data_IF_493318821785
#
_entry.id   IF_493318821785
#
_cell.length_a   1.000
_cell.length_b   1.000
_cell.length_c   1.000
_cell.angle_alpha   90.00
_cell.angle_beta   90.00
_cell.angle_gamma   90.00
#
_symmetry.space_group_name_H-M   'P 1'
#
loop_
_entity.id
_entity.type
_entity.pdbx_description
1 polymer ?
#
# COMPACT_ATOMS: atom_id res chain seq x y z
N UNK A 1 9.25 -13.03 -40.93
CA UNK A 1 10.22 -11.92 -41.28
C UNK A 1 11.30 -11.87 -40.87
N UNK A 2 12.03 -11.92 -41.91
CA UNK A 2 13.51 -11.83 -42.07
C UNK A 2 13.99 -10.21 -41.95
N UNK A 3 14.51 -10.41 -40.52
CA UNK A 3 15.26 -8.43 -40.51
C UNK A 3 16.28 -8.79 -41.37
N UNK A 4 16.27 -7.75 -42.33
CA UNK A 4 17.14 -6.92 -43.33
C UNK A 4 18.73 -6.59 -42.65
N UNK A 5 18.63 -6.01 -41.50
CA UNK A 5 19.80 -5.79 -40.71
C UNK A 5 21.06 -6.90 -40.95
N UNK A 6 20.55 -8.58 -40.79
CA UNK A 6 21.15 -9.46 -40.65
C UNK A 6 22.17 -9.90 -41.75
N UNK A 7 21.24 -9.28 -42.71
CA UNK A 7 21.63 -9.88 -44.20
C UNK A 7 23.00 -8.89 -44.85
N UNK A 8 22.55 -7.88 -44.38
CA UNK A 8 24.07 -6.50 -44.17
C UNK A 8 25.45 -7.00 -43.67
N UNK A 9 25.54 -7.40 -42.78
CA UNK A 9 26.17 -7.83 -41.37
C UNK A 9 26.96 -9.09 -41.81
N UNK A 10 25.73 -10.33 -42.02
CA UNK A 10 26.49 -11.20 -43.18
C UNK A 10 27.10 -11.13 -44.59
N UNK A 11 26.99 -9.87 -45.00
CA UNK A 11 26.96 -9.68 -46.31
C UNK A 11 28.70 -9.27 -46.32
N UNK A 12 28.79 -8.32 -45.15
CA UNK A 12 30.20 -7.17 -44.70
C UNK A 12 30.92 -8.66 -44.06
N UNK A 13 30.60 -9.14 -43.16
CA UNK A 13 31.87 -10.92 -42.89
C UNK A 13 32.20 -11.34 -43.77
N UNK A 14 31.78 -11.57 -44.93
CA UNK A 14 31.88 -12.69 -45.68
C UNK A 14 33.01 -11.85 -46.97
N UNK A 15 32.68 -10.73 -47.16
CA UNK A 15 33.85 -9.85 -47.38
C UNK A 15 35.14 -9.70 -46.52
N UNK A 16 35.05 -9.65 -45.39
CA UNK A 16 36.15 -9.58 -44.16
C UNK A 16 36.57 -10.71 -44.55
N UNK A 17 36.43 -11.83 -44.97
CA UNK A 17 36.68 -12.95 -44.81
C UNK A 17 37.56 -13.49 -46.11
N UNK A 18 37.34 -12.87 -47.03
CA UNK A 18 37.99 -12.82 -48.29
C UNK A 18 39.16 -11.66 -48.75
N UNK A 19 39.24 -10.78 -47.58
CA UNK A 19 40.52 -10.06 -47.63
C UNK A 19 41.71 -10.74 -47.60
N UNK A 20 42.79 -10.49 -48.64
CA UNK A 20 44.34 -10.90 -48.38
C UNK A 20 45.35 -10.52 -47.70
N UNK A 21 45.47 -11.26 -46.75
CA UNK A 21 47.12 -10.83 -45.65
C UNK A 21 47.32 -9.31 -46.18
N UNK A 22 46.97 -8.28 -45.64
CA UNK A 22 48.42 -7.40 -45.83
C UNK A 22 49.86 -8.03 -45.38
N UNK A 23 50.76 -7.77 -46.63
CA UNK A 23 51.90 -8.07 -46.81
C UNK A 23 52.59 -6.74 -45.99
N UNK A 24 53.63 -7.21 -45.71
CA UNK A 24 54.52 -5.96 -44.28
C UNK A 24 55.15 -5.53 -46.05
N UNK A 25 54.42 -4.19 -45.94
CA UNK A 25 55.16 -3.22 -47.37
C UNK A 25 56.38 -2.93 -45.99
N UNK A 26 57.36 -3.34 -46.78
CA UNK A 26 58.74 -2.83 -46.13
C UNK A 26 59.18 -1.74 -46.78
N UNK A 27 59.49 -0.57 -46.03
CA UNK A 27 59.29 0.88 -46.99
C UNK A 27 60.42 1.63 -46.47
N UNK A 28 61.28 0.48 -47.39
CA UNK A 28 62.90 0.85 -47.74
C UNK A 28 62.96 -0.06 -49.03
N UNK A 29 62.47 0.98 -50.38
CA UNK A 29 62.27 1.76 -51.55
C UNK A 29 62.22 2.31 -51.48
N UNK A 30 62.77 3.28 -52.35
CA UNK A 30 62.89 4.58 -52.39
C UNK A 30 62.60 4.79 -53.29
N UNK A 31 62.00 4.44 -54.60
CA UNK A 31 61.82 4.16 -56.19
C UNK A 31 60.58 4.72 -56.81
N UNK A 32 59.42 4.90 -55.50
CA UNK A 32 57.84 4.71 -56.23
C UNK A 32 56.99 5.96 -55.37
N UNK A 33 57.58 7.14 -54.81
CA UNK A 33 56.53 8.37 -54.56
C UNK A 33 57.18 9.64 -55.18
N UNK A 34 57.14 9.92 -56.21
CA UNK A 34 57.37 11.13 -56.43
C UNK A 34 56.66 11.73 -56.26
N UNK A 35 56.05 12.37 -55.02
CA UNK A 35 55.32 14.09 -54.83
C UNK A 35 55.72 14.85 -55.41
N UNK A 36 54.82 15.77 -56.23
CA UNK A 36 55.56 16.44 -57.43
C UNK A 36 55.12 17.65 -56.07
N UNK A 37 55.80 17.85 -54.99
CA UNK A 37 56.10 19.41 -54.86
C UNK A 37 56.98 19.54 -55.35
N UNK A 38 56.51 20.76 -56.95
CA UNK A 38 56.84 22.08 -56.85
C UNK A 38 57.32 22.80 -56.22
N UNK A 39 58.74 22.54 -55.26
CA UNK A 39 59.61 23.79 -54.66
C UNK A 39 59.66 24.68 -56.05
N UNK A 40 58.83 26.08 -55.22
CA UNK A 40 59.44 27.00 -56.83
C UNK A 40 61.09 27.55 -55.94
N UNK A 41 61.85 27.00 -57.04
CA UNK A 41 63.13 27.36 -56.94
C UNK A 41 63.54 28.97 -56.39
N UNK A 42 64.21 28.72 -55.55
CA UNK A 42 64.96 29.41 -54.78
C UNK A 42 65.44 30.90 -55.80
N UNK A 43 64.80 31.28 -56.56
CA UNK A 43 65.37 32.40 -57.42
C UNK A 43 65.44 33.29 -56.27
N UNK A 44 66.65 34.19 -56.01
CA UNK A 44 67.20 35.32 -55.57
C UNK A 44 66.61 36.29 -56.17
N UNK A 45 65.14 36.93 -56.69
CA UNK A 45 64.58 37.99 -57.24
C UNK A 45 65.02 39.08 -56.17
N UNK A 46 65.55 39.82 -56.92
CA UNK A 46 65.57 41.26 -56.17
C UNK A 46 64.31 41.25 -55.01
N UNK A 47 64.50 41.18 -53.95
CA UNK A 47 63.48 41.37 -52.30
C UNK A 47 63.02 42.96 -53.36
N UNK A 48 61.37 42.88 -53.62
CA UNK A 48 60.57 44.17 -53.91
C UNK A 48 60.33 44.68 -52.58
N UNK A 49 61.10 45.20 -52.30
CA UNK A 49 61.76 46.43 -51.15
C UNK A 49 60.46 47.28 -51.25
N UNK A 50 59.40 46.99 -51.01
CA UNK A 50 58.04 48.77 -50.69
C UNK A 50 58.11 48.88 -49.33
N UNK A 51 58.81 50.21 -49.01
CA UNK A 51 58.81 50.73 -47.20
C UNK A 51 59.58 50.71 -47.15
N UNK A 52 60.71 49.58 -47.21
CA UNK A 52 61.97 49.19 -46.27
C UNK A 52 61.98 47.87 -45.77
N UNK A 53 60.76 47.39 -46.26
CA UNK A 53 60.41 45.74 -45.62
C UNK A 53 60.50 45.21 -46.69
N UNK A 54 61.06 43.47 -46.76
CA UNK A 54 61.07 42.75 -47.20
C UNK A 54 60.18 42.05 -47.89
N UNK A 55 59.41 41.09 -48.27
CA UNK A 55 58.36 40.00 -48.65
C UNK A 55 57.71 39.26 -47.30
N UNK A 56 58.73 38.93 -46.45
CA UNK A 56 58.38 38.76 -44.99
C UNK A 56 58.25 39.36 -44.03
N UNK A 57 58.19 40.69 -44.13
CA UNK A 57 57.62 41.88 -43.35
C UNK A 57 56.58 42.36 -43.94
N UNK A 58 55.90 42.38 -44.88
CA UNK A 58 54.72 42.62 -45.47
C UNK A 58 53.73 41.52 -44.74
N UNK A 59 53.82 39.71 -44.79
CA UNK A 59 53.38 39.00 -44.49
C UNK A 59 53.31 39.33 -42.54
N UNK A 60 54.64 39.46 -41.88
CA UNK A 60 54.45 39.89 -40.81
C UNK A 60 53.38 41.38 -40.17
N UNK A 61 53.15 42.01 -41.48
CA UNK A 61 52.26 43.11 -40.77
C UNK A 61 51.43 42.89 -41.52
N UNK A 62 50.77 41.88 -42.53
CA UNK A 62 49.47 41.30 -42.52
C UNK A 62 48.97 40.55 -41.38
N UNK A 63 50.17 39.62 -40.94
CA UNK A 63 49.35 39.01 -40.07
C UNK A 63 49.13 39.42 -38.56
N UNK A 64 49.77 40.80 -38.08
CA UNK A 64 49.68 41.49 -37.24
C UNK A 64 48.58 42.43 -37.12
N UNK A 65 48.08 43.07 -38.65
CA UNK A 65 46.96 43.62 -39.15
C UNK A 65 45.71 42.88 -38.56
N UNK A 66 45.70 41.22 -39.26
CA UNK A 66 45.09 40.33 -38.30
C UNK A 66 44.63 40.19 -37.31
N UNK A 67 45.68 39.84 -36.68
CA UNK A 67 45.89 39.80 -35.27
C UNK A 67 45.23 40.81 -34.54
N UNK A 68 45.13 42.27 -34.91
CA UNK A 68 44.77 43.57 -34.26
C UNK A 68 43.69 43.00 -34.63
N UNK A 69 43.08 42.73 -35.98
CA UNK A 69 41.48 42.88 -36.25
C UNK A 69 40.78 41.81 -35.48
N UNK A 70 41.78 40.86 -35.25
CA UNK A 70 40.77 39.48 -33.95
C UNK A 70 40.39 40.13 -32.65
N UNK A 71 41.82 40.63 -32.09
CA UNK A 71 40.98 41.60 -31.33
C UNK A 71 40.59 42.52 -31.04
N UNK A 72 40.14 43.44 -32.07
CA UNK A 72 39.04 44.40 -32.33
C UNK A 72 37.86 43.81 -32.54
N UNK A 73 37.88 42.83 -32.98
CA UNK A 73 36.37 42.15 -33.27
C UNK A 73 35.75 41.18 -31.75
N UNK A 74 36.78 40.76 -30.98
CA UNK A 74 36.62 40.56 -29.54
C UNK A 74 36.76 39.42 -29.81
N UNK A 75 37.33 38.24 -30.62
CA UNK A 75 37.34 37.23 -30.67
C UNK A 75 37.40 36.55 -28.98
N UNK A 76 38.96 36.37 -28.55
CA UNK A 76 39.28 36.33 -27.58
C UNK A 76 38.50 36.28 -26.59
N UNK A 77 36.88 37.44 -26.13
CA UNK A 77 36.10 37.39 -25.60
C UNK A 77 35.07 36.79 -25.64
N UNK A 78 34.75 36.37 -26.99
CA UNK A 78 33.82 36.07 -27.08
C UNK A 78 33.77 34.02 -26.73
N UNK A 79 35.07 33.48 -27.11
CA UNK A 79 35.45 32.15 -26.80
C UNK A 79 35.37 32.34 -25.26
N UNK A 80 35.48 33.19 -24.29
CA UNK A 80 35.81 33.60 -22.73
C UNK A 80 34.48 33.46 -22.67
N UNK A 81 33.64 34.28 -22.61
CA UNK A 81 32.28 34.14 -22.72
C UNK A 81 31.42 32.87 -22.99
N UNK A 82 31.43 32.36 -24.09
CA UNK A 82 31.63 31.08 -24.23
C UNK A 82 31.37 29.82 -23.10
N UNK A 83 32.60 29.57 -22.88
CA UNK A 83 33.22 29.10 -21.76
C UNK A 83 32.68 29.19 -20.52
N UNK A 84 32.37 30.59 -20.19
CA UNK A 84 31.71 31.03 -18.71
C UNK A 84 30.28 30.77 -18.86
N UNK A 85 29.36 30.79 -20.02
CA UNK A 85 28.16 30.59 -20.22
C UNK A 85 28.13 28.47 -19.80
N UNK A 86 28.98 28.00 -20.38
CA UNK A 86 29.08 26.72 -20.20
C UNK A 86 28.94 26.38 -18.54
N UNK A 87 30.18 26.97 -18.23
CA UNK A 87 30.45 26.71 -16.42
C UNK A 87 28.93 27.49 -16.21
N UNK A 88 28.83 28.40 -16.00
CA UNK A 88 27.14 28.42 -15.58
C UNK A 88 26.77 27.74 -15.55
N UNK A 89 26.31 27.16 -16.51
CA UNK A 89 24.69 26.43 -16.85
C UNK A 89 25.71 24.81 -16.19
N UNK A 90 26.72 24.09 -16.14
CA UNK A 90 26.83 23.03 -15.63
C UNK A 90 26.99 23.12 -14.03
N UNK A 91 27.20 24.30 -13.17
CA UNK A 91 26.69 24.82 -12.18
C UNK A 91 25.46 24.66 -11.48
N UNK A 92 24.55 25.51 -12.31
CA UNK A 92 22.83 25.55 -11.99
C UNK A 92 22.84 23.87 -12.52
N UNK A 93 23.51 23.21 -13.56
CA UNK A 93 22.67 21.62 -13.38
C UNK A 93 23.18 21.37 -12.32
N UNK A 94 24.48 21.18 -12.05
CA UNK A 94 24.74 20.79 -10.38
C UNK A 94 24.02 20.87 -9.00
N UNK A 95 24.00 22.23 -8.87
CA UNK A 95 23.00 22.83 -7.65
C UNK A 95 21.51 22.21 -8.09
N UNK A 96 21.29 22.34 -8.76
CA UNK A 96 19.34 21.61 -9.23
C UNK A 96 19.31 20.30 -8.60
N UNK A 97 20.74 19.60 -9.02
CA UNK A 97 20.83 17.65 -8.97
C UNK A 97 20.85 17.55 -7.50
N UNK A 98 22.25 18.13 -7.06
CA UNK A 98 22.08 18.37 -5.66
C UNK A 98 21.30 18.76 -4.92
N UNK A 99 20.25 19.84 -4.95
CA UNK A 99 18.87 20.38 -4.56
C UNK A 99 18.05 19.13 -4.77
N UNK A 100 17.73 18.46 -6.14
CA UNK A 100 17.00 16.92 -6.31
C UNK A 100 17.14 15.82 -5.18
N UNK A 101 18.39 15.71 -4.86
CA UNK A 101 19.17 14.86 -3.95
C UNK A 101 18.68 14.63 -2.42
N UNK A 102 18.59 16.61 -2.07
CA UNK A 102 18.49 16.33 -0.66
C UNK A 102 17.17 16.75 -0.40
N UNK A 103 16.27 16.68 -1.90
CA UNK A 103 14.65 16.15 -1.72
C UNK A 103 14.89 14.86 -1.78
N UNK A 104 14.94 14.31 -2.33
CA UNK A 104 14.79 12.77 -2.46
C UNK A 104 15.45 12.13 -0.92
N UNK A 105 16.72 12.54 -0.73
CA UNK A 105 16.88 12.03 0.76
C UNK A 105 16.11 12.87 2.03
N UNK A 106 15.02 13.79 2.08
CA UNK A 106 14.41 14.39 2.96
C UNK A 106 12.95 13.74 2.22
N UNK A 107 12.68 13.18 0.85
CA UNK A 107 11.25 12.22 0.99
C UNK A 107 11.96 10.79 1.42
N UNK A 108 13.08 10.15 1.23
CA UNK A 108 12.90 8.98 1.60
C UNK A 108 13.49 8.90 2.94
N UNK A 109 13.54 9.84 3.81
CA UNK A 109 13.34 9.78 5.73
C UNK A 109 12.30 9.80 5.99
N UNK A 110 10.93 10.85 5.51
CA UNK A 110 9.42 10.80 5.61
C UNK A 110 9.12 9.56 5.19
N UNK A 111 9.38 8.89 4.29
CA UNK A 111 8.49 7.78 3.93
C UNK A 111 9.32 6.61 4.63
N UNK A 112 10.30 6.47 5.40
CA UNK A 112 11.05 5.47 6.06
C UNK A 112 10.03 6.15 7.47
N UNK A 113 10.21 6.95 8.29
CA UNK A 113 9.53 7.74 9.48
C UNK A 113 8.15 7.09 9.32
N UNK A 114 7.09 7.53 7.79
CA UNK A 114 5.76 7.03 8.11
C UNK A 114 5.57 5.63 7.62
N UNK A 115 6.18 4.85 7.53
CA UNK A 115 6.26 3.06 7.03
C UNK A 115 6.16 3.07 8.74
N UNK A 116 7.21 3.28 9.59
CA UNK A 116 7.71 2.79 11.02
C UNK A 116 6.40 3.12 11.86
N UNK A 117 5.96 4.64 11.71
CA UNK A 117 4.24 4.99 12.56
C UNK A 117 3.62 3.74 11.32
N UNK A 118 3.05 3.57 10.56
CA UNK A 118 2.20 3.07 10.15
C UNK A 118 2.42 1.14 10.85
N UNK A 119 3.52 0.94 10.91
CA UNK A 119 3.71 -0.67 11.64
C UNK A 119 3.15 -0.57 12.94
N UNK A 120 3.76 0.70 13.80
CA UNK A 120 3.42 0.65 14.95
C UNK A 120 1.82 0.93 15.63
N UNK A 121 1.12 1.31 14.53
CA UNK A 121 -0.32 2.19 14.45
C UNK A 121 -0.43 0.32 14.60
N UNK A 122 -0.27 -0.12 13.25
CA UNK A 122 -0.89 -1.49 13.09
C UNK A 122 -0.39 -2.49 14.38
N UNK A 123 0.20 -2.48 14.97
CA UNK A 123 0.24 -2.98 16.10
C UNK A 123 -0.61 -2.74 17.33
N UNK A 124 -0.55 -1.74 17.45
CA UNK A 124 -1.32 -1.22 18.50
C UNK A 124 -2.37 -1.39 18.34
N UNK A 125 -3.44 -1.09 16.98
CA UNK A 125 -4.53 -1.29 16.63
C UNK A 125 -4.66 -2.89 16.76
N UNK A 126 -3.84 -3.91 16.00
CA UNK A 126 -3.86 -5.51 16.96
C UNK A 126 -4.12 -5.28 18.63
N UNK A 127 -3.15 -5.00 18.67
CA UNK A 127 -3.57 -5.08 20.50
C UNK A 127 -4.83 -4.40 21.06
N UNK A 128 -5.42 -3.16 20.80
CA UNK A 128 -6.35 -2.89 20.89
C UNK A 128 -7.71 -3.77 20.30
N UNK A 129 -7.43 -4.23 19.23
CA UNK A 129 -8.41 -5.21 18.59
C UNK A 129 -8.71 -6.38 19.22
N UNK A 130 -7.45 -7.12 20.05
CA UNK A 130 -7.20 -8.39 20.79
C UNK A 130 -8.43 -8.15 22.29
N UNK A 131 -7.38 -6.62 22.75
CA UNK A 131 -8.82 -6.33 24.49
C UNK A 131 -10.08 -6.42 24.24
N UNK A 132 -10.39 -5.72 23.58
CA UNK A 132 -11.46 -5.28 22.54
C UNK A 132 -12.70 -7.12 22.65
N UNK A 133 -12.05 -7.63 21.50
CA UNK A 133 -12.75 -8.86 21.82
C UNK A 133 -12.14 -9.59 23.05
N UNK A 134 -11.08 -9.38 23.81
CA UNK A 134 -11.58 -10.34 24.65
C UNK A 134 -12.68 -9.83 26.17
N UNK A 135 -12.98 -8.40 26.04
CA UNK A 135 -13.73 -7.51 26.56
C UNK A 135 -15.57 -8.50 26.09
N UNK A 136 -15.57 -8.14 24.97
CA UNK A 136 -16.83 -8.89 24.28
C UNK A 136 -17.10 -10.22 24.32
N UNK A 137 -15.95 -10.84 24.43
CA UNK A 137 -16.21 -12.53 25.08
C UNK A 137 -16.55 -12.43 26.64
N UNK A 138 -15.81 -11.75 27.74
CA UNK A 138 -16.20 -11.39 28.69
C UNK A 138 -17.69 -11.31 29.33
N UNK A 139 -18.03 -10.13 28.51
CA UNK A 139 -19.24 -9.50 28.95
C UNK A 139 -20.25 -10.83 27.92
N UNK A 140 -20.14 -11.08 26.79
CA UNK A 140 -21.01 -12.06 26.41
C UNK A 140 -21.10 -13.63 27.50
N UNK A 141 -20.00 -13.80 27.86
CA UNK A 141 -19.98 -14.91 28.91
C UNK A 141 -20.76 -14.54 29.98
N UNK A 142 -20.62 -13.45 30.57
CA UNK A 142 -21.60 -12.83 31.68
C UNK A 142 -22.89 -12.67 31.21
N UNK A 143 -23.40 -12.04 30.44
CA UNK A 143 -24.60 -11.90 29.62
C UNK A 143 -25.22 -13.41 29.66
N UNK A 144 -24.81 -14.44 29.19
CA UNK A 144 -25.01 -15.82 28.89
C UNK A 144 -25.40 -16.46 29.77
N UNK A 145 -24.39 -16.38 30.75
CA UNK A 145 -25.03 -17.07 32.55
C UNK A 145 -26.30 -16.19 33.10
N UNK A 146 -26.12 -14.76 32.98
CA UNK A 146 -27.29 -14.07 33.69
C UNK A 146 -28.34 -14.50 32.96
N UNK A 147 -28.76 -14.71 31.33
CA UNK A 147 -29.72 -15.33 30.85
C UNK A 147 -30.46 -16.47 31.22
N UNK A 148 -29.46 -17.69 31.07
CA UNK A 148 -29.35 -18.82 31.93
C UNK A 148 -29.72 -18.87 33.27
N UNK A 149 -29.36 -17.91 34.01
CA UNK A 149 -30.20 -17.76 35.45
C UNK A 149 -31.53 -17.40 35.80
N UNK A 150 -31.60 -16.21 34.85
CA UNK A 150 -32.74 -16.32 34.62
C UNK A 150 -33.99 -16.76 33.45
N UNK A 151 -33.64 -17.69 33.05
CA UNK A 151 -34.07 -18.79 32.31
C UNK A 151 -34.32 -20.07 33.75
N UNK A 152 -33.49 -20.42 34.15
CA UNK A 152 -33.69 -21.53 35.20
C UNK A 152 -34.96 -20.95 36.01
N UNK A 153 -34.91 -19.79 36.68
CA UNK A 153 -35.41 -18.84 38.10
C UNK A 153 -37.29 -19.22 37.23
N UNK A 154 -37.45 -18.70 35.68
CA UNK A 154 -38.63 -18.77 35.10
C UNK A 154 -39.52 -19.82 35.43
N UNK A 155 -38.39 -21.22 34.66
CA UNK A 155 -39.02 -22.79 34.61
C UNK A 155 -39.21 -23.05 36.03
N UNK A 156 -38.03 -22.75 37.42
CA UNK A 156 -38.71 -22.75 38.97
C UNK A 156 -39.97 -22.53 39.09
N UNK A 157 -39.90 -21.02 38.80
CA UNK A 157 -41.63 -20.50 38.96
C UNK A 157 -42.51 -21.09 38.32
N UNK A 158 -42.49 -21.18 36.70
CA UNK A 158 -43.51 -22.15 36.46
C UNK A 158 -43.97 -23.38 36.70
N UNK A 159 -42.60 -24.16 37.54
CA UNK A 159 -42.91 -25.48 37.84
C UNK A 159 -43.86 -25.20 39.39
N UNK A 160 -42.82 -24.50 40.27
CA UNK A 160 -44.07 -24.22 41.37
C UNK A 160 -45.32 -23.51 40.98
N UNK A 161 -45.41 -22.87 40.19
CA UNK A 161 -46.78 -22.72 39.61
C UNK A 161 -47.97 -24.09 39.66
N UNK A 162 -47.29 -24.99 38.81
CA UNK A 162 -48.11 -25.71 38.38
C UNK A 162 -48.21 -26.95 39.21
N UNK A 163 -46.93 -27.56 40.50
CA UNK A 163 -47.07 -28.12 41.18
C UNK A 163 -48.50 -28.07 42.20
N UNK A 164 -48.78 -26.28 42.15
CA UNK A 164 -49.63 -25.59 43.27
C UNK A 164 -51.25 -26.29 42.27
N UNK A 165 -51.05 -25.92 41.46
CA UNK A 165 -52.13 -25.92 40.57
C UNK A 165 -52.79 -27.58 40.58
N UNK A 166 -51.64 -28.70 40.17
CA UNK A 166 -52.14 -30.19 40.67
C UNK A 166 -52.51 -30.56 41.69
N UNK A 167 -51.59 -29.99 42.76
CA UNK A 167 -52.22 -30.35 44.07
C UNK A 167 -54.15 -30.14 44.45
N UNK A 168 -54.20 -28.77 43.70
CA UNK A 168 -55.54 -28.15 43.81
C UNK A 168 -56.61 -28.85 43.48
N UNK A 169 -56.25 -29.27 42.00
CA UNK A 169 -56.58 -30.32 41.46
C UNK A 169 -57.06 -31.85 42.03
N UNK A 170 -55.95 -31.93 42.34
CA UNK A 170 -56.26 -33.61 43.14
C UNK A 170 -56.64 -33.40 44.54
N UNK A 171 -56.68 -31.92 44.84
CA UNK A 171 -57.98 -32.13 46.45
C UNK A 171 -59.25 -31.64 45.73
N UNK A 172 -59.48 -31.47 44.56
CA UNK A 172 -61.01 -30.94 44.05
C UNK A 172 -61.31 -32.26 44.00
N UNK A 173 -60.85 -32.96 43.05
CA UNK A 173 -61.34 -34.68 42.58
C UNK A 173 -61.75 -35.28 43.87
N UNK A 174 -60.70 -35.36 44.86
CA UNK A 174 -60.50 -36.24 46.13
C UNK A 174 -62.33 -35.33 47.00
N UNK A 175 -62.10 -34.31 47.03
CA UNK A 175 -63.58 -33.84 47.89
C UNK A 175 -64.46 -34.21 46.92
N UNK A 176 -64.97 -34.16 45.26
CA UNK A 176 -66.09 -34.40 44.79
C UNK A 176 -66.03 -35.74 44.88
N UNK A 177 -65.21 -36.59 44.87
CA UNK A 177 -65.16 -38.13 45.00
C UNK A 177 -65.82 -38.75 46.15
N UNK A 178 -64.85 -37.79 47.48
CA UNK A 178 -65.72 -38.28 48.96
C UNK A 178 -67.43 -37.62 48.79
N UNK A 179 -67.83 -36.43 48.38
CA UNK A 179 -68.90 -35.92 48.22
C UNK A 179 -69.91 -36.98 47.76
N UNK A 180 -69.64 -37.44 46.30
CA UNK A 180 -70.63 -38.84 45.61
C UNK A 180 -70.82 -39.87 46.62
N UNK A 181 -69.13 -40.52 47.00
CA UNK A 181 -69.76 -41.38 47.61
C UNK A 181 -70.45 -41.35 48.78
N UNK A 182 -70.44 -40.19 49.66
CA UNK A 182 -71.03 -39.71 50.64
C UNK A 182 -72.64 -39.78 50.37
N UNK A 183 -73.07 -39.45 49.02
CA UNK A 183 -74.02 -39.42 48.72
C UNK A 183 -75.14 -40.27 48.22
N UNK A 184 -73.97 -41.37 47.80
CA UNK A 184 -74.24 -42.90 47.44
C UNK A 184 -74.93 -43.56 48.92
N UNK A 185 -73.81 -43.48 50.18
CA UNK A 185 -73.82 -44.13 50.89
C UNK A 185 -75.21 -43.77 52.05
N UNK A 186 -75.52 -42.38 51.78
CA UNK A 186 -76.43 -41.38 52.33
C UNK A 186 -78.28 -42.21 51.58
N UNK A 187 -78.09 -42.29 50.14
CA UNK A 187 -78.69 -43.36 49.79
C UNK A 187 -79.47 -44.41 50.08
N UNK A 188 -78.71 -45.14 50.52
CA UNK A 188 -78.30 -46.74 51.03
C UNK A 188 -78.64 -46.92 52.04
N UNK A 189 -78.33 -45.50 53.31
CA UNK A 189 -78.78 -46.13 54.67
C UNK A 189 -80.16 -44.72 54.88
N UNK A 190 -80.71 -43.77 54.53
CA UNK A 190 -81.83 -43.29 54.21
C UNK A 190 -83.41 -44.09 54.21
N UNK A 191 -83.91 -44.40 55.53
CA UNK A 191 -85.21 -45.09 55.98
C UNK A 191 -86.01 -44.15 56.02
N UNK A 192 -86.94 -43.88 56.25
CA UNK A 192 -87.76 -43.32 56.62
C UNK A 192 -88.30 -43.14 58.12
N UNK A 193 -87.29 -43.77 58.96
CA UNK A 193 -87.55 -43.53 60.72
C UNK A 193 -86.35 -42.37 60.72
N UNK A 194 -85.23 -42.28 59.95
CA UNK A 194 -84.14 -41.45 59.71
C UNK A 194 -84.38 -40.24 59.17
N UNK A 195 -85.45 -39.64 58.13
CA UNK A 195 -85.75 -38.73 58.05
C UNK A 195 -86.70 -38.37 58.60
N UNK A 196 -87.77 -38.72 59.59
CA UNK A 196 -88.24 -38.22 60.11
C UNK A 196 -87.42 -37.70 61.69
N UNK A 197 -86.32 -38.20 61.88
CA UNK A 197 -85.84 -37.96 62.98
C UNK A 197 -84.51 -36.56 63.01
N UNK A 198 -84.44 -36.86 61.34
CA UNK A 198 -83.60 -35.68 60.43
C UNK A 198 -84.34 -34.55 60.74
N UNK A 199 -85.75 -34.72 60.21
CA UNK A 199 -86.47 -33.43 60.11
C UNK A 199 -87.06 -32.63 61.85
N UNK A 200 -87.44 -34.05 62.69
CA UNK A 200 -87.50 -33.25 63.99
C UNK A 200 -86.56 -32.71 64.72
N UNK A 201 -85.11 -32.97 64.06
CA UNK A 201 -83.75 -32.39 64.99
C UNK A 201 -83.90 -30.82 63.91
N UNK A 202 -84.04 -30.80 62.95
CA UNK A 202 -83.89 -29.74 62.01
C UNK A 202 -84.89 -28.50 62.51
N UNK A 203 -86.30 -29.23 63.21
CA UNK A 203 -87.18 -28.07 63.30
C UNK A 203 -86.95 -28.00 64.28
N UNK A 204 -86.18 -28.60 65.54
CA UNK A 204 -85.89 -28.15 66.80
C UNK A 204 -84.51 -27.64 66.80
N UNK A 205 -84.06 -27.08 65.51
CA UNK A 205 -82.49 -26.21 65.59
C UNK A 205 -82.59 -25.03 65.06
N UNK A 206 -84.16 -25.02 64.29
CA UNK A 206 -84.42 -23.51 64.17
C UNK A 206 -85.63 -22.76 64.93
N UNK A 207 -85.97 -23.75 65.43
CA UNK A 207 -86.68 -22.93 66.70
C UNK A 207 -85.55 -23.03 67.93
N UNK A 208 -84.65 -23.44 67.56
CA UNK A 208 -83.33 -22.85 68.74
C UNK A 208 -82.42 -21.61 68.10
N UNK A 209 -82.99 -20.50 67.73
CA UNK A 209 -82.69 -19.47 67.87
C UNK A 209 -82.01 -18.75 68.61
N UNK A 210 -80.53 -18.65 68.91
CA UNK A 210 -79.66 -17.84 69.63
C UNK A 210 -78.80 -17.32 68.79
#
# INVERSE_FOLDING_TARGET
MANPASSLVAANLSDAASSEAMQPQNVRDGSQLTANVSEPGAEHVAEATALGFNTTGWVGIAALVVLIGMVIVKVPAKIAASLDKQIAAVRQQLDEAKKLRAEAEVLRNEYEAKAKAAEADAVTMRHHAQQEANQIIAKAKHDAEELMARRTKRAEDKIAAAERTAIAEVRALASETAAKAAEVLIAEQLDAQADRTMIDRSIASLGRVN
#
